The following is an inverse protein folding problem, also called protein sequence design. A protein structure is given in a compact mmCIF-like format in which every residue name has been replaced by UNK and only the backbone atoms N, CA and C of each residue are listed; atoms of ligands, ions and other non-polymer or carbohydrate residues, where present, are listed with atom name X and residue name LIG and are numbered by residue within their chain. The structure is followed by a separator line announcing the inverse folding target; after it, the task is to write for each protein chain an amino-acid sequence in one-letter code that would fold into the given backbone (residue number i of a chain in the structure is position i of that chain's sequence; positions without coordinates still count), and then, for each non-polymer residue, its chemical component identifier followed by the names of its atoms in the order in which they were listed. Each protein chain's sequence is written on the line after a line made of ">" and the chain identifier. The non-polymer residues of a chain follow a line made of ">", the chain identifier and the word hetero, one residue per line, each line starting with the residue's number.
data_IF_895971881906
#
_entry.id   IF_895971881906
#
_cell.length_a   1.000
_cell.length_b   1.000
_cell.length_c   1.000
_cell.angle_alpha   90.00
_cell.angle_beta   90.00
_cell.angle_gamma   90.00
#
_symmetry.space_group_name_H-M   'P 1'
#
loop_
_entity.id
_entity.type
_entity.pdbx_description
1 polymer ?
#
# COMPACT_ATOMS: atom_id res chain seq x y z
N UNK A 1 5.52 -0.09 32.18
CA UNK A 1 5.76 0.25 31.22
C UNK A 1 5.83 1.94 31.02
N UNK A 2 6.78 2.39 31.24
CA UNK A 2 7.32 3.92 31.53
C UNK A 2 7.14 4.62 29.78
N UNK A 3 6.08 4.91 29.52
CA UNK A 3 5.29 5.70 28.11
C UNK A 3 6.03 6.88 28.27
N UNK A 4 6.88 6.44 27.00
CA UNK A 4 7.58 7.33 26.23
C UNK A 4 6.77 8.42 25.82
N UNK A 5 6.63 9.87 25.79
CA UNK A 5 6.03 10.82 25.73
C UNK A 5 6.37 11.38 24.61
N UNK A 6 4.54 11.78 24.11
CA UNK A 6 4.39 11.62 22.95
C UNK A 6 5.32 12.96 22.04
N UNK A 7 5.69 13.51 22.18
CA UNK A 7 6.80 14.76 22.07
C UNK A 7 8.29 13.99 21.60
N UNK A 8 8.55 13.06 22.03
CA UNK A 8 9.83 12.27 22.13
C UNK A 8 10.18 11.39 21.40
N UNK A 9 8.29 10.85 21.09
CA UNK A 9 7.90 9.49 19.90
C UNK A 9 8.05 10.51 18.81
N UNK A 10 7.39 11.69 18.57
CA UNK A 10 7.62 12.07 17.37
C UNK A 10 8.79 12.73 17.12
N UNK A 11 10.28 13.15 17.70
CA UNK A 11 11.57 13.31 17.55
C UNK A 11 12.56 11.99 17.21
N UNK A 12 12.04 10.86 17.49
CA UNK A 12 12.36 9.84 17.57
C UNK A 12 12.08 9.20 15.89
N UNK A 13 11.21 9.61 15.52
CA UNK A 13 10.19 9.34 14.17
C UNK A 13 11.10 10.57 13.07
N UNK A 14 11.39 11.29 13.72
CA UNK A 14 11.50 12.80 12.70
C UNK A 14 13.27 12.64 12.51
N UNK A 15 14.06 12.25 13.83
CA UNK A 15 15.00 11.83 13.25
C UNK A 15 15.54 10.81 12.44
N UNK A 16 14.51 9.56 13.00
CA UNK A 16 15.06 8.59 11.60
C UNK A 16 14.61 8.72 10.41
N UNK A 17 13.32 9.25 10.04
CA UNK A 17 12.90 10.19 8.69
C UNK A 17 13.96 10.87 8.29
N UNK A 18 14.79 11.68 8.74
CA UNK A 18 15.80 12.57 8.47
C UNK A 18 17.46 11.85 7.65
N UNK A 19 17.45 11.01 9.03
CA UNK A 19 18.90 10.02 8.55
C UNK A 19 18.55 9.06 7.60
N UNK A 20 17.26 8.53 7.32
CA UNK A 20 16.87 7.61 6.28
C UNK A 20 17.24 8.73 4.63
N UNK A 21 16.44 10.09 4.77
CA UNK A 21 16.62 10.66 3.62
C UNK A 21 17.73 10.99 3.56
N UNK A 22 19.06 11.17 4.25
CA UNK A 22 20.51 11.70 3.99
C UNK A 22 21.08 9.89 3.29
N UNK A 23 20.68 9.18 4.02
CA UNK A 23 21.23 8.03 3.63
C UNK A 23 21.14 7.68 1.60
N UNK A 24 19.91 8.07 1.72
CA UNK A 24 19.21 8.30 0.30
C UNK A 24 19.65 8.80 -0.60
N UNK A 25 20.47 10.32 -0.32
CA UNK A 25 20.82 11.33 -0.86
C UNK A 25 22.51 10.52 -1.27
N UNK A 26 22.79 10.08 -0.10
CA UNK A 26 24.30 9.45 -0.01
C UNK A 26 24.79 8.29 -1.19
N UNK A 27 23.43 7.23 -1.27
CA UNK A 27 23.56 6.47 -1.70
C UNK A 27 23.05 6.55 -3.45
N UNK A 28 24.50 6.55 -4.09
CA UNK A 28 24.44 6.58 -5.91
C UNK A 28 24.14 5.32 -6.51
N UNK A 29 24.33 4.33 -5.91
CA UNK A 29 23.84 2.60 -6.27
C UNK A 29 22.69 2.64 -6.86
N UNK A 30 21.93 2.03 -7.84
CA UNK A 30 20.05 2.18 -8.10
C UNK A 30 19.88 0.93 -7.45
N UNK A 31 20.88 -0.38 -7.01
CA UNK A 31 20.35 -1.78 -6.33
C UNK A 31 20.19 -0.83 -4.69
N UNK A 32 20.89 -0.53 -4.18
CA UNK A 32 20.90 -0.23 -2.85
C UNK A 32 19.29 1.32 -2.86
N UNK A 33 19.53 1.81 -4.03
CA UNK A 33 18.26 3.25 -3.58
C UNK A 33 16.96 2.10 -3.63
N UNK A 34 17.28 1.09 -4.86
CA UNK A 34 15.98 -0.14 -5.25
C UNK A 34 15.50 -0.60 -3.46
N UNK A 35 16.43 -1.11 -2.97
CA UNK A 35 16.12 -1.13 -1.13
C UNK A 35 15.49 -0.56 -0.88
N UNK A 36 16.05 1.20 -0.67
CA UNK A 36 15.82 1.80 0.46
C UNK A 36 14.07 2.64 0.19
N UNK A 37 13.57 2.44 -0.82
CA UNK A 37 12.49 2.73 -1.67
C UNK A 37 11.48 1.76 -1.34
N UNK A 38 11.93 0.11 -1.20
CA UNK A 38 11.33 -1.14 -1.00
C UNK A 38 10.76 -1.39 0.43
N UNK A 39 12.12 -0.80 0.81
CA UNK A 39 12.06 -1.24 2.64
C UNK A 39 10.50 -0.12 3.43
N UNK A 40 10.44 1.16 2.90
CA UNK A 40 9.22 1.72 3.75
C UNK A 40 8.26 1.81 3.32
N UNK A 41 7.94 1.21 1.86
CA UNK A 41 6.60 0.59 0.97
C UNK A 41 6.14 -1.07 1.94
N UNK A 42 7.08 -1.58 1.84
CA UNK A 42 6.88 -2.82 3.08
C UNK A 42 6.09 -2.71 4.61
N UNK A 43 7.20 -1.63 4.95
CA UNK A 43 6.40 -1.14 6.52
C UNK A 43 5.28 -0.41 6.60
N UNK A 44 4.83 0.48 5.68
CA UNK A 44 3.80 0.98 5.70
C UNK A 44 2.55 0.19 5.71
N UNK A 45 2.74 -0.93 4.41
CA UNK A 45 1.64 -2.51 4.27
C UNK A 45 1.91 -3.39 5.12
N UNK A 46 2.93 -3.56 6.03
CA UNK A 46 2.97 -4.08 7.46
C UNK A 46 1.85 -3.20 8.80
N UNK A 47 2.18 -2.11 8.29
CA UNK A 47 1.49 -1.23 9.68
C UNK A 47 0.27 -1.26 9.26
N UNK A 48 -0.46 -1.07 8.16
CA UNK A 48 -1.97 -1.21 7.93
C UNK A 48 -2.35 -2.30 7.71
N UNK A 49 -1.67 -3.67 7.86
CA UNK A 49 -2.13 -5.03 8.00
C UNK A 49 -2.13 -4.81 9.33
N UNK A 50 -1.21 -4.26 10.44
CA UNK A 50 -1.29 -4.62 12.04
C UNK A 50 -2.42 -3.53 12.19
N UNK A 51 -2.77 -2.48 12.14
CA UNK A 51 -4.18 -1.88 12.32
C UNK A 51 -5.23 -2.73 12.02
N UNK A 52 -4.99 -3.46 11.17
CA UNK A 52 -6.67 -3.83 10.56
C UNK A 52 -6.49 -5.46 11.40
N UNK A 53 -5.79 -6.09 11.15
CA UNK A 53 -5.59 -7.39 12.14
C UNK A 53 -5.09 -7.33 13.97
N UNK A 54 -4.63 -6.23 14.11
CA UNK A 54 -4.12 -5.95 15.23
C UNK A 54 -5.24 -5.61 16.16
N UNK A 55 -5.77 -4.07 15.77
CA UNK A 55 -7.01 -3.81 16.54
C UNK A 55 -8.07 -4.40 16.06
N UNK A 56 -8.53 -4.65 15.25
CA UNK A 56 -9.82 -4.90 14.64
C UNK A 56 -9.81 -6.71 14.59
N UNK A 57 -9.07 -7.47 15.20
CA UNK A 57 -9.07 -9.10 15.29
C UNK A 57 -9.40 -9.58 14.05
N UNK A 58 -9.65 -8.66 12.80
CA UNK A 58 -9.75 -8.90 11.69
C UNK A 58 -8.43 -9.78 10.70
N UNK A 59 -8.45 -10.81 10.44
CA UNK A 59 -7.09 -11.61 9.72
C UNK A 59 -7.29 -11.14 7.82
N UNK A 60 -6.81 -10.11 7.20
CA UNK A 60 -7.05 -9.83 6.12
C UNK A 60 -5.94 -10.33 5.25
N UNK A 61 -6.56 -11.03 3.99
CA UNK A 61 -5.58 -11.49 3.30
C UNK A 61 -5.83 -10.46 1.90
N UNK A 62 -6.51 -9.34 1.95
CA UNK A 62 -6.90 -8.73 0.81
C UNK A 62 -5.93 -7.59 0.51
N UNK A 63 -4.91 -7.38 1.63
CA UNK A 63 -4.21 -5.95 2.01
C UNK A 63 -3.32 -5.66 0.66
N UNK A 64 -2.87 -7.00 -0.51
CA UNK A 64 -2.27 -7.24 -1.60
C UNK A 64 -2.86 -6.47 -2.32
N UNK A 65 -4.27 -7.08 -2.87
CA UNK A 65 -5.27 -6.54 -3.78
C UNK A 65 -5.64 -4.66 -3.40
N UNK A 66 -5.59 -3.95 -2.44
CA UNK A 66 -5.98 -2.87 -2.13
C UNK A 66 -4.50 -2.32 -2.77
N UNK A 67 -3.12 -2.72 -2.69
CA UNK A 67 -2.20 -2.17 -2.54
C UNK A 67 -1.73 -2.09 -4.06
N UNK A 68 -2.27 -3.43 -4.99
CA UNK A 68 -2.00 -3.24 -6.11
C UNK A 68 -2.86 -2.65 -6.63
N UNK A 69 -4.77 -2.46 -6.68
CA UNK A 69 -5.16 -1.41 -6.88
C UNK A 69 -4.80 0.13 -7.10
N UNK A 70 -4.03 0.47 -6.25
CA UNK A 70 -3.38 1.71 -5.88
C UNK A 70 -2.14 1.68 -6.86
N UNK A 71 -1.26 0.94 -6.91
CA UNK A 71 -0.55 1.00 -8.12
C UNK A 71 -0.64 0.97 -9.39
N UNK A 72 -1.37 -0.11 -9.69
CA UNK A 72 -2.20 0.10 -10.94
C UNK A 72 -2.99 1.21 -11.31
N UNK A 73 -4.00 2.21 -10.48
CA UNK A 73 -4.32 3.26 -10.89
C UNK A 73 -3.37 4.65 -11.02
N UNK A 74 -1.66 4.56 -10.29
CA UNK A 74 -0.98 5.46 -10.69
C UNK A 74 -0.44 5.35 -11.93
N UNK A 75 0.07 4.20 -11.93
CA UNK A 75 0.74 3.73 -13.04
C UNK A 75 -0.18 4.45 -14.32
N UNK A 76 -1.77 3.63 -14.28
CA UNK A 76 -2.43 4.37 -15.55
C UNK A 76 -2.37 5.41 -15.80
N UNK A 77 -2.68 6.06 -14.72
CA UNK A 77 -2.94 7.57 -14.29
C UNK A 77 -1.82 8.44 -14.91
N UNK A 78 -0.29 7.83 -14.88
CA UNK A 78 0.79 8.02 -15.35
C UNK A 78 0.88 8.12 -17.04
N UNK A 79 0.51 6.55 -17.24
CA UNK A 79 0.66 6.39 -18.59
C UNK A 79 -0.57 6.98 -19.86
N UNK A 80 -1.56 7.31 -19.63
CA UNK A 80 -2.65 7.88 -20.01
C UNK A 80 -3.13 9.27 -20.34
N UNK A 81 -2.55 10.22 -19.08
CA UNK A 81 -3.00 11.19 -18.83
C UNK A 81 -1.41 11.96 -18.11
N UNK A 82 -0.25 11.25 -18.28
CA UNK A 82 0.87 12.07 -17.58
C UNK A 82 0.84 12.42 -16.74
N UNK A 83 0.05 12.37 -15.64
CA UNK A 83 -0.39 13.00 -14.28
C UNK A 83 0.71 12.49 -13.15
N UNK A 84 1.47 13.74 -12.61
CA UNK A 84 2.88 12.89 -11.61
C UNK A 84 2.14 12.18 -10.41
N UNK A 85 3.12 10.94 -10.34
CA UNK A 85 2.77 10.70 -9.11
C UNK A 85 2.73 11.32 -7.85
N UNK A 86 2.91 12.42 -7.64
CA UNK A 86 2.46 13.49 -5.99
C UNK A 86 0.94 13.31 -6.18
N UNK A 87 0.14 13.23 -7.61
CA UNK A 87 -1.03 13.85 -7.41
C UNK A 87 -1.72 12.57 -7.91
N UNK A 88 -1.25 11.68 -7.85
CA UNK A 88 -1.45 10.19 -8.95
C UNK A 88 -1.90 9.21 -6.93
N UNK A 89 -1.07 9.38 -6.42
CA UNK A 89 -1.11 9.08 -5.21
C UNK A 89 -1.94 9.40 -4.04
N UNK A 90 -2.11 10.34 -3.44
CA UNK A 90 -3.55 10.66 -2.99
C UNK A 90 -4.78 10.54 -3.60
N UNK A 91 -5.03 10.71 -5.36
CA UNK A 91 -5.83 10.32 -5.98
C UNK A 91 -6.19 8.46 -5.65
N UNK A 92 -5.14 7.63 -5.99
CA UNK A 92 -5.20 6.18 -6.08
C UNK A 92 -5.86 5.69 -4.04
N UNK A 93 -5.14 7.05 -3.25
CA UNK A 93 -5.74 6.26 -1.21
C UNK A 93 -7.25 6.33 -1.53
N UNK A 94 -7.84 7.73 -2.83
CA UNK A 94 -9.06 7.51 -2.35
C UNK A 94 -9.54 6.43 -3.17
N UNK A 95 -9.42 6.15 -4.54
CA UNK A 95 -9.79 4.61 -4.76
C UNK A 95 -9.87 3.48 -4.25
N UNK A 96 -8.79 2.98 -3.55
CA UNK A 96 -8.56 2.31 -3.00
C UNK A 96 -9.59 2.43 -1.24
N UNK A 97 -9.47 3.54 -0.67
CA UNK A 97 -11.01 3.72 0.36
C UNK A 97 -12.38 3.46 -0.30
N UNK A 98 -12.74 3.89 -1.37
CA UNK A 98 -13.82 3.52 -2.21
C UNK A 98 -13.82 2.00 -2.00
N UNK A 99 -13.09 1.62 -2.54
CA UNK A 99 -12.94 -0.34 -2.87
C UNK A 99 -12.84 -0.90 -1.17
N UNK A 100 -12.41 -0.44 -0.72
CA UNK A 100 -12.38 -1.07 0.18
C UNK A 100 -13.69 -0.92 1.36
N UNK A 101 -14.47 0.05 0.75
CA UNK A 101 -15.87 0.03 1.44
C UNK A 101 -16.79 -0.51 0.68
N UNK A 102 -16.57 -0.68 -0.60
CA UNK A 102 -17.51 -1.43 -1.20
C UNK A 102 -17.02 -2.62 -1.17
N UNK A 103 -16.22 -3.48 -1.39
CA UNK A 103 -15.72 -4.80 -0.27
C UNK A 103 -15.75 -5.43 1.16
N UNK A 104 -15.74 -4.28 1.82
CA UNK A 104 -15.99 -4.53 3.08
C UNK A 104 -16.88 -4.66 4.07
N UNK A 105 -18.12 -3.87 3.25
CA UNK A 105 -19.32 -3.81 3.89
C UNK A 105 -19.94 -4.88 2.94
N UNK A 106 -19.92 -5.55 2.75
CA UNK A 106 -20.69 -7.38 2.63
C UNK A 106 -19.57 -8.14 3.55
N UNK A 107 -18.42 -8.27 3.42
CA UNK A 107 -17.22 -8.82 4.04
C UNK A 107 -17.41 -8.63 5.19
N UNK A 108 -17.70 -7.71 5.76
CA UNK A 108 -18.05 -7.58 7.51
C UNK A 108 -19.48 -8.61 7.93
N UNK A 109 -20.19 -8.34 7.42
CA UNK A 109 -21.32 -9.43 7.89
C UNK A 109 -20.86 -10.81 7.59
N UNK A 110 -19.85 -11.07 6.80
CA UNK A 110 -19.10 -12.85 7.25
C UNK A 110 -18.26 -13.06 8.53
N UNK A 111 -18.53 -13.54 9.36
CA UNK A 111 -17.49 -14.41 10.71
C UNK A 111 -16.98 -15.32 10.52
N UNK A 112 -15.00 -15.29 11.35
CA UNK A 112 -14.57 -16.09 11.44
C UNK A 112 -14.42 -16.36 9.78
N UNK A 113 -13.91 -18.09 9.07
CA UNK A 113 -13.25 -18.38 7.97
C UNK A 113 -13.85 -18.25 7.06
N UNK A 114 -15.48 -17.74 7.38
CA UNK A 114 -16.26 -17.00 6.00
C UNK A 114 -15.31 -15.77 5.72
N UNK A 115 -14.71 -14.66 6.49
CA UNK A 115 -14.12 -13.32 6.26
C UNK A 115 -12.95 -13.41 5.62
N UNK A 116 -12.50 -14.52 5.91
CA UNK A 116 -10.64 -15.02 5.77
C UNK A 116 -10.66 -15.00 3.93
N UNK A 117 -11.59 -16.33 4.12
CA UNK A 117 -12.22 -16.82 2.27
C UNK A 117 -12.40 -15.52 1.63
N UNK A 118 -13.42 -14.88 2.33
CA UNK A 118 -13.72 -14.03 0.88
C UNK A 118 -12.62 -13.10 0.80
N UNK A 119 -11.62 -12.59 1.75
CA UNK A 119 -10.94 -11.55 1.43
C UNK A 119 -9.87 -12.00 0.73
N UNK A 120 -9.69 -13.68 0.61
CA UNK A 120 -8.66 -14.35 -0.23
C UNK A 120 -8.75 -14.31 -1.68
N UNK A 121 -10.52 -14.17 -1.84
CA UNK A 121 -10.99 -14.33 -3.46
C UNK A 121 -10.60 -12.95 -4.14
N UNK A 122 -11.03 -11.66 -3.77
CA UNK A 122 -10.48 -10.36 -3.81
C UNK A 122 -9.44 -10.25 -4.62
N UNK A 123 -7.94 -10.64 -4.12
CA UNK A 123 -7.00 -10.64 -5.02
C UNK A 123 -6.99 -11.56 -6.04
N UNK A 124 -7.91 -12.34 -5.83
CA UNK A 124 -7.36 -13.36 -7.37
C UNK A 124 -8.44 -12.53 -8.38
N UNK A 125 -9.87 -12.11 -7.81
CA UNK A 125 -10.75 -11.64 -8.44
C UNK A 125 -9.97 -10.30 -9.54
N UNK A 126 -9.43 -9.41 -8.69
CA UNK A 126 -8.93 -8.40 -9.13
C UNK A 126 -7.94 -8.97 -10.40
N UNK A 127 -7.07 -9.27 -10.09
CA UNK A 127 -5.70 -10.48 -10.36
C UNK A 127 -6.38 -10.78 -12.27
N UNK A 128 -7.73 -11.19 -11.97
CA UNK A 128 -8.21 -11.67 -13.82
C UNK A 128 -8.92 -10.75 -14.20
N UNK A 129 -9.27 -10.09 -13.72
CA UNK A 129 -10.10 -8.40 -14.05
C UNK A 129 -9.01 -7.94 -14.81
N UNK A 130 -7.61 -7.66 -14.28
CA UNK A 130 -6.68 -6.99 -15.06
C UNK A 130 -6.09 -7.52 -15.80
N UNK A 131 -6.01 -8.58 -15.78
CA UNK A 131 -5.61 -9.85 -17.21
C UNK A 131 -7.03 -9.58 -18.07
N UNK A 132 -8.08 -9.72 -17.97
CA UNK A 132 -8.68 -9.62 -19.17
C UNK A 132 -8.58 -8.51 -19.71
N UNK A 133 -8.19 -7.16 -18.95
CA UNK A 133 -8.28 -5.74 -19.60
C UNK A 133 -6.81 -5.43 -19.88
N UNK A 134 -5.98 -6.66 -20.03
CA UNK A 134 -4.51 -6.89 -20.64
C UNK A 134 -3.46 -6.17 -20.11
N UNK A 135 -4.13 -5.62 -19.13
CA UNK A 135 -2.92 -5.09 -18.14
C UNK A 135 -2.01 -5.85 -17.41
N UNK A 136 -1.87 -6.71 -17.78
CA UNK A 136 -0.61 -8.33 -17.08
C UNK A 136 0.76 -7.39 -16.96
N UNK A 137 1.35 -6.23 -17.99
CA UNK A 137 2.91 -6.25 -17.41
C UNK A 137 2.53 -4.52 -17.96
N UNK A 138 2.24 -3.69 -16.89
CA UNK A 138 2.82 -2.26 -17.49
C UNK A 138 4.07 -2.01 -17.19
N UNK A 139 4.46 -1.77 -18.32
CA UNK A 139 5.41 -1.03 -18.52
C UNK A 139 5.88 0.44 -18.57
N UNK A 140 6.23 1.30 -17.23
CA UNK A 140 6.63 2.10 -17.03
C UNK A 140 7.52 3.06 -17.99
N UNK A 141 6.93 4.40 -18.66
CA UNK A 141 7.84 4.83 -19.54
C UNK A 141 9.60 5.45 -19.12
N UNK A 142 10.21 4.70 -19.22
CA UNK A 142 11.74 5.53 -18.23
C UNK A 142 12.27 6.55 -18.40
N UNK A 143 11.75 7.78 -18.12
CA UNK A 143 12.35 8.99 -18.39
C UNK A 143 13.80 8.80 -17.66
#
# INVERSE_FOLDING_TARGET
>A
MSGISPRRQMLLVAAFAIVYGLIAIFVQHSYYLLILTVVPVWAVMGLSWNLLSGYSGFVSFGHAAFFGLGAYFVALTQIHWGLSPWIGIPCASLVGALAGLLVGTPTFRLRGHYFALAMLAYPLALLYVFEWLGYQELALPMQ
#
